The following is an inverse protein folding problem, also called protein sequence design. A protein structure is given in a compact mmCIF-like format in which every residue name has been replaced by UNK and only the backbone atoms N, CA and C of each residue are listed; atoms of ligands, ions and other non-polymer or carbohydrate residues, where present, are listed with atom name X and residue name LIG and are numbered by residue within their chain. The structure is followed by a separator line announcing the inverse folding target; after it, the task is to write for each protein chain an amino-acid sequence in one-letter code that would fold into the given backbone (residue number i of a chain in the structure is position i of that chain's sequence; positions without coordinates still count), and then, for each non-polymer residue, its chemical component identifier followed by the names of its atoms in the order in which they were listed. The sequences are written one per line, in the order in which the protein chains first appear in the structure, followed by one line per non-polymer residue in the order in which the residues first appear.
data_IF_596169416379
#
_entry.id   IF_596169416379
#
_cell.length_a   1.000
_cell.length_b   1.000
_cell.length_c   1.000
_cell.angle_alpha   90.00
_cell.angle_beta   90.00
_cell.angle_gamma   90.00
#
_symmetry.space_group_name_H-M   'P 1'
#
loop_
_entity.id
_entity.type
_entity.pdbx_description
1 polymer ?
#
# COMPACT_ATOMS: atom_id res chain seq x y z
N UNK A 1 -15.69 5.14 -49.50
CA UNK A 1 -15.83 4.74 -48.38
C UNK A 1 -14.47 4.85 -47.74
N UNK A 2 -14.49 5.34 -46.65
CA UNK A 2 -13.45 5.28 -45.49
C UNK A 2 -14.02 5.05 -44.10
N UNK A 3 -13.53 3.23 -44.35
CA UNK A 3 -13.90 2.70 -42.22
C UNK A 3 -12.68 3.26 -41.32
N UNK A 4 -13.32 4.39 -40.50
CA UNK A 4 -12.29 5.02 -39.65
C UNK A 4 -12.82 3.35 -38.28
N UNK A 5 -11.17 3.53 -38.27
CA UNK A 5 -10.92 2.60 -36.94
C UNK A 5 -10.23 3.17 -35.74
N UNK A 6 -11.73 3.00 -34.98
CA UNK A 6 -11.78 3.08 -33.83
C UNK A 6 -10.71 2.94 -32.81
N UNK A 7 -9.92 3.21 -32.26
CA UNK A 7 -8.81 2.75 -31.56
C UNK A 7 -9.39 3.05 -30.19
N UNK A 8 -9.55 1.39 -29.67
CA UNK A 8 -10.34 1.12 -28.14
C UNK A 8 -8.92 1.72 -27.61
N UNK A 9 -8.55 2.99 -26.67
CA UNK A 9 -7.69 3.16 -25.65
C UNK A 9 -8.13 2.69 -24.26
N UNK A 10 -7.89 1.37 -23.79
CA UNK A 10 -7.54 1.11 -23.21
C UNK A 10 -6.82 1.45 -22.26
N UNK A 11 -7.83 2.47 -21.56
CA UNK A 11 -7.66 3.29 -19.83
C UNK A 11 -6.19 2.04 -19.12
N UNK A 12 -4.91 2.30 -19.29
CA UNK A 12 -4.02 1.81 -18.53
C UNK A 12 -4.88 2.65 -16.65
N UNK A 13 -4.80 1.45 -16.51
CA UNK A 13 -5.28 1.61 -15.29
C UNK A 13 -3.61 2.16 -14.43
N UNK A 14 -3.51 3.26 -14.23
CA UNK A 14 -2.13 3.54 -13.54
C UNK A 14 -2.44 3.26 -12.34
N UNK A 15 -1.80 1.92 -11.61
CA UNK A 15 -1.59 1.39 -10.45
C UNK A 15 -1.27 2.42 -9.78
N UNK A 16 -2.71 2.56 -8.65
CA UNK A 16 -2.34 3.61 -7.56
C UNK A 16 -1.42 2.95 -6.81
N UNK A 17 -0.75 3.61 -5.99
CA UNK A 17 0.85 4.29 -5.18
C UNK A 17 0.47 2.48 -4.07
N UNK A 18 1.03 1.60 -4.23
CA UNK A 18 0.40 -0.15 -3.33
C UNK A 18 0.76 0.74 -1.58
N UNK A 19 1.19 2.01 -1.43
CA UNK A 19 1.20 2.39 0.05
C UNK A 19 -0.36 3.53 0.55
N UNK A 20 -0.88 2.92 0.92
CA UNK A 20 -1.88 3.65 2.29
C UNK A 20 -1.43 4.13 3.44
N UNK A 21 -1.34 5.23 4.15
CA UNK A 21 -0.94 5.68 4.94
C UNK A 21 -1.99 5.28 6.05
N UNK A 22 -0.54 5.04 7.59
CA UNK A 22 -1.71 4.70 8.69
C UNK A 22 -2.77 5.86 8.88
N UNK A 23 -2.31 7.29 8.57
CA UNK A 23 -3.74 8.56 8.46
C UNK A 23 -4.90 8.28 7.86
N UNK A 24 -4.35 7.67 6.56
CA UNK A 24 -5.64 7.73 5.46
C UNK A 24 -6.27 5.79 6.30
N UNK A 25 -5.61 4.85 6.52
CA UNK A 25 -6.12 3.61 6.78
C UNK A 25 -7.28 3.89 8.20
N UNK A 26 -6.42 4.83 9.20
CA UNK A 26 -7.57 5.61 9.99
C UNK A 26 -8.96 6.00 9.52
N UNK A 27 -8.36 7.11 8.60
CA UNK A 27 -9.69 7.55 8.06
C UNK A 27 -10.71 6.45 7.42
N UNK A 28 -10.56 5.77 6.58
CA UNK A 28 -11.24 4.73 6.27
C UNK A 28 -11.74 3.82 7.04
N UNK A 29 -11.20 3.45 8.47
CA UNK A 29 -11.93 2.98 9.51
C UNK A 29 -12.68 3.32 10.27
N UNK A 30 -12.59 4.42 9.98
CA UNK A 30 -13.66 5.36 10.82
C UNK A 30 -14.91 5.83 9.94
N UNK A 31 -14.45 6.25 8.46
CA UNK A 31 -16.14 5.81 7.64
C UNK A 31 -16.69 4.69 7.55
N UNK A 32 -15.97 3.50 7.57
CA UNK A 32 -16.69 2.09 7.57
C UNK A 32 -17.45 1.90 9.05
N UNK A 33 -16.36 2.64 9.63
CA UNK A 33 -17.38 2.09 11.31
C UNK A 33 -18.78 3.22 11.25
N UNK A 34 -19.12 4.63 10.78
CA UNK A 34 -19.86 4.97 10.82
C UNK A 34 -21.26 4.54 9.43
N UNK A 35 -20.87 4.27 8.57
CA UNK A 35 -21.44 3.76 7.58
C UNK A 35 -22.19 2.26 7.83
N UNK A 36 -21.63 1.54 8.86
CA UNK A 36 -22.05 0.10 8.80
C UNK A 36 -22.65 0.48 10.30
N UNK A 37 -23.31 1.24 11.04
CA UNK A 37 -23.99 1.78 12.08
C UNK A 37 -25.28 2.17 11.22
N UNK A 38 -25.09 3.07 10.25
CA UNK A 38 -25.59 3.92 9.33
C UNK A 38 -26.54 3.50 8.23
N UNK A 39 -26.03 1.67 7.87
CA UNK A 39 -26.65 0.85 7.23
C UNK A 39 -27.15 0.09 8.15
N UNK A 40 -27.00 -0.45 9.08
CA UNK A 40 -27.86 -1.32 10.08
C UNK A 40 -28.65 -0.54 10.25
N UNK A 41 -28.78 0.71 10.91
CA UNK A 41 -30.32 1.42 10.79
C UNK A 41 -31.51 1.27 9.86
N UNK A 42 -30.55 1.72 8.68
CA UNK A 42 -31.40 1.74 7.16
C UNK A 42 -31.86 0.11 7.11
N UNK A 43 -31.51 -1.10 7.55
CA UNK A 43 -31.43 -2.22 7.02
C UNK A 43 -32.80 -2.76 8.07
N UNK A 44 -32.72 -2.36 9.16
CA UNK A 44 -33.50 -2.83 10.28
C UNK A 44 -35.02 -2.34 9.49
N UNK A 45 -34.93 -1.08 9.73
CA UNK A 45 -36.39 -0.09 9.28
C UNK A 45 -36.72 -0.68 7.87
N UNK A 46 -36.14 -0.89 6.90
CA UNK A 46 -36.03 -1.32 5.64
C UNK A 46 -36.92 -3.18 5.91
N UNK A 47 -36.16 -3.94 7.19
CA UNK A 47 -37.10 -5.16 6.93
C UNK A 47 -38.54 -5.04 7.40
N UNK A 48 -38.58 -4.57 9.14
CA UNK A 48 -39.71 -4.10 9.37
C UNK A 48 -41.24 -3.98 8.31
N UNK A 49 -40.58 -3.28 7.26
CA UNK A 49 -41.54 -2.26 6.43
C UNK A 49 -41.12 -3.64 5.01
N UNK A 50 -40.72 -4.65 4.92
CA UNK A 50 -40.81 -5.90 3.94
C UNK A 50 -41.76 -7.14 4.19
N UNK A 51 -41.42 -8.10 3.46
CA UNK A 51 -42.47 -9.67 3.68
C UNK A 51 -41.38 -10.22 4.58
N UNK A 52 -40.22 -10.04 4.96
CA UNK A 52 -39.40 -10.99 6.33
C UNK A 52 -39.67 -10.20 7.72
N UNK A 53 -40.54 -9.17 8.14
CA UNK A 53 -41.18 -8.66 9.35
C UNK A 53 -41.52 -9.68 9.92
N UNK A 54 -40.71 -9.91 11.26
CA UNK A 54 -40.75 -10.64 12.19
C UNK A 54 -40.42 -12.45 11.75
N UNK A 55 -39.93 -12.76 10.93
CA UNK A 55 -39.29 -13.89 10.63
C UNK A 55 -38.07 -14.20 10.82
N UNK A 56 -37.94 -15.63 11.35
CA UNK A 56 -36.37 -15.93 11.53
C UNK A 56 -35.52 -15.33 10.89
N UNK A 57 -35.45 -15.24 9.35
CA UNK A 57 -34.62 -14.72 8.11
C UNK A 57 -34.62 -12.95 8.73
N UNK A 58 -35.26 -12.49 9.48
CA UNK A 58 -35.22 -10.76 9.66
C UNK A 58 -33.54 -10.76 10.78
N UNK A 59 -34.30 -11.87 12.02
CA UNK A 59 -33.12 -11.70 13.29
C UNK A 59 -32.21 -12.58 12.48
N UNK A 60 -31.80 -13.49 11.63
CA UNK A 60 -30.68 -14.05 11.70
C UNK A 60 -29.97 -12.45 10.65
N UNK A 61 -30.65 -12.17 9.71
CA UNK A 61 -29.59 -11.12 9.08
C UNK A 61 -29.18 -9.76 9.79
N UNK A 62 -30.46 -9.76 10.89
CA UNK A 62 -29.86 -8.86 11.87
C UNK A 62 -28.87 -8.77 12.83
N UNK A 63 -28.61 -10.34 13.47
CA UNK A 63 -27.96 -10.52 14.57
C UNK A 63 -26.49 -10.84 13.20
N UNK A 64 -26.43 -11.29 12.09
CA UNK A 64 -25.47 -11.13 11.32
C UNK A 64 -24.56 -9.93 10.89
N UNK A 65 -25.24 -8.40 10.67
CA UNK A 65 -25.15 -7.45 10.80
C UNK A 65 -25.00 -6.83 11.82
N UNK A 66 -25.45 -7.53 12.82
CA UNK A 66 -24.77 -6.88 14.50
C UNK A 66 -22.88 -6.95 14.26
N UNK A 67 -23.19 -8.58 14.33
CA UNK A 67 -21.61 -9.21 14.44
C UNK A 67 -20.80 -8.65 13.13
N UNK A 68 -21.17 -8.07 11.69
CA UNK A 68 -20.11 -7.52 10.96
C UNK A 68 -20.01 -6.17 12.12
N UNK A 69 -20.49 -5.37 12.32
CA UNK A 69 -20.44 -4.35 12.99
C UNK A 69 -19.39 -4.40 14.37
N UNK A 70 -19.47 -5.58 15.31
CA UNK A 70 -18.82 -5.73 16.12
C UNK A 70 -17.04 -6.15 15.39
N UNK A 71 -16.91 -6.79 14.49
CA UNK A 71 -15.61 -6.77 13.58
C UNK A 71 -14.93 -6.06 12.96
N UNK A 72 -16.23 -5.00 12.53
CA UNK A 72 -15.46 -3.58 12.12
C UNK A 72 -15.09 -3.07 13.01
N UNK A 73 -15.40 -2.76 14.05
CA UNK A 73 -14.90 -2.19 15.70
C UNK A 73 -13.42 -2.77 16.22
N UNK A 74 -13.85 -4.32 16.09
CA UNK A 74 -12.19 -5.23 16.42
C UNK A 74 -11.54 -4.43 15.85
N UNK A 75 -11.50 -4.76 14.20
CA UNK A 75 -10.65 -4.16 13.34
C UNK A 75 -10.25 -2.64 13.34
N UNK A 76 -10.51 -1.33 13.71
CA UNK A 76 -10.50 -0.05 14.13
C UNK A 76 -9.58 0.09 15.68
N UNK A 77 -9.92 -1.02 16.20
CA UNK A 77 -9.09 -0.94 17.79
C UNK A 77 -7.96 -1.66 17.86
N UNK A 78 -7.95 -2.44 17.23
CA UNK A 78 -6.39 -4.13 16.83
C UNK A 78 -5.75 -2.81 15.82
N UNK A 79 -6.11 -2.01 14.85
CA UNK A 79 -5.63 -1.05 14.20
C UNK A 79 -4.64 0.18 14.74
N UNK A 80 -5.47 0.67 15.95
CA UNK A 80 -5.11 1.61 16.48
C UNK A 80 -4.00 1.65 17.56
N UNK A 81 -4.28 0.14 18.12
CA UNK A 81 -3.01 -0.64 19.37
C UNK A 81 -2.15 -0.97 18.26
N UNK A 82 -2.13 -1.20 17.07
CA UNK A 82 -0.48 -1.68 16.16
C UNK A 82 -0.96 -2.79 15.69
N UNK A 83 -1.85 -3.48 15.91
CA UNK A 83 -2.38 -5.32 16.53
C UNK A 83 -3.09 -5.63 15.06
N UNK A 84 -3.69 -4.77 14.06
CA UNK A 84 -4.37 -5.23 12.86
C UNK A 84 -3.57 -6.03 12.33
N UNK A 85 -4.22 -7.21 11.83
CA UNK A 85 -3.55 -8.41 10.98
C UNK A 85 -4.74 -8.23 9.40
N UNK A 86 -4.33 -9.23 8.29
CA UNK A 86 -5.03 -9.22 7.58
C UNK A 86 -5.85 -9.93 7.94
N UNK A 87 -5.60 -11.46 8.70
CA UNK A 87 -6.77 -11.77 8.93
C UNK A 87 -8.50 -10.92 9.63
N UNK A 88 -7.68 -9.37 10.09
CA UNK A 88 -9.31 -9.21 10.89
C UNK A 88 -9.52 -8.77 9.45
N UNK A 89 -9.07 -8.25 8.58
CA UNK A 89 -9.45 -7.34 7.39
C UNK A 89 -10.37 -8.67 6.99
N UNK A 90 -9.96 -9.79 6.74
CA UNK A 90 -10.67 -10.95 5.78
C UNK A 90 -11.73 -10.95 6.69
N UNK A 91 -11.68 -11.10 7.93
CA UNK A 91 -13.07 -11.87 8.57
C UNK A 91 -14.48 -10.45 8.58
N UNK A 92 -14.09 -9.30 8.27
CA UNK A 92 -14.79 -8.32 8.10
C UNK A 92 -15.25 -8.28 6.52
N UNK A 93 -14.55 -8.40 5.58
CA UNK A 93 -14.25 -8.88 4.60
C UNK A 93 -15.53 -10.12 3.72
N UNK A 94 -15.23 -11.03 4.83
CA UNK A 94 -16.07 -12.07 4.55
C UNK A 94 -17.68 -12.02 5.49
N UNK A 95 -18.00 -11.60 6.21
CA UNK A 95 -19.21 -11.39 6.76
C UNK A 95 -19.85 -10.01 5.86
N UNK A 96 -19.09 -9.12 5.19
CA UNK A 96 -19.65 -8.02 4.34
C UNK A 96 -20.08 -9.11 2.85
N UNK A 97 -19.25 -9.99 2.78
CA UNK A 97 -19.78 -10.84 1.20
C UNK A 97 -21.38 -11.28 1.47
N UNK A 98 -21.19 -12.31 2.64
CA UNK A 98 -22.71 -12.44 3.06
C UNK A 98 -23.51 -11.03 3.03
N UNK A 99 -23.86 -10.21 3.82
CA UNK A 99 -24.56 -9.37 3.44
C UNK A 99 -24.58 -8.55 1.82
N UNK A 100 -23.82 -8.60 1.20
CA UNK A 100 -23.91 -8.43 -0.20
C UNK A 100 -24.77 -9.49 -0.89
N UNK A 101 -24.33 -11.08 -0.60
CA UNK A 101 -25.39 -12.05 -0.68
C UNK A 101 -26.91 -11.93 -0.55
N UNK A 102 -27.35 -11.77 0.14
CA UNK A 102 -28.03 -11.41 0.86
C UNK A 102 -29.23 -9.79 0.46
N UNK A 103 -28.52 -8.82 0.39
CA UNK A 103 -28.84 -7.93 -0.42
C UNK A 103 -29.04 -7.92 -1.99
N UNK A 104 -28.54 -8.57 -2.64
CA UNK A 104 -28.87 -9.02 -4.07
C UNK A 104 -30.15 -10.11 -4.23
N UNK A 105 -30.13 -10.79 -3.09
CA UNK A 105 -31.19 -12.06 -3.53
C UNK A 105 -32.70 -11.20 -2.71
N UNK A 106 -32.32 -9.98 -1.45
CA UNK A 106 -33.91 -9.38 -1.52
C UNK A 106 -33.76 -7.59 -1.19
N UNK A 107 -34.14 -7.67 -2.87
CA UNK A 107 -33.73 -5.68 -2.51
C UNK A 107 -34.76 -5.30 -2.05
N UNK A 108 -34.36 -4.17 -0.90
CA UNK A 108 -35.01 -3.41 -0.13
C UNK A 108 -35.00 -1.83 -0.91
N UNK A 109 -35.27 -1.27 -0.14
CA UNK A 109 -35.31 -0.17 -0.37
C UNK A 109 -34.69 1.12 -0.74
N UNK A 110 -34.60 1.99 -1.53
CA UNK A 110 -33.67 3.03 -2.15
C UNK A 110 -32.37 3.33 -1.18
N UNK A 111 -32.93 3.67 -0.08
CA UNK A 111 -31.60 4.05 1.03
C UNK A 111 -31.04 3.47 1.62
N UNK A 112 -31.30 1.93 1.64
CA UNK A 112 -30.67 0.59 2.16
C UNK A 112 -29.88 0.09 1.38
N UNK A 113 -30.10 0.28 -0.03
CA UNK A 113 -29.19 -0.48 -1.01
C UNK A 113 -28.08 1.28 -1.16
N UNK A 114 -28.36 2.09 -1.38
CA UNK A 114 -27.36 2.85 -1.62
C UNK A 114 -26.55 3.04 -0.06
N UNK A 115 -26.82 3.07 0.99
CA UNK A 115 -26.26 2.87 1.94
C UNK A 115 -25.28 1.42 2.38
N UNK A 116 -25.68 0.23 1.62
CA UNK A 116 -24.90 -0.64 1.51
C UNK A 116 -23.58 -0.42 0.10
N UNK A 117 -24.69 0.37 -1.09
CA UNK A 117 -23.05 0.53 -1.91
C UNK A 117 -22.34 1.30 -1.46
N UNK A 118 -22.35 2.72 -0.61
CA UNK A 118 -21.05 3.00 -0.13
C UNK A 118 -20.65 2.78 0.69
N UNK A 119 -21.04 1.75 1.59
CA UNK A 119 -20.08 1.08 2.59
C UNK A 119 -19.08 -0.27 2.05
N UNK A 120 -19.71 -1.03 0.38
CA UNK A 120 -18.90 -1.65 0.09
C UNK A 120 -17.97 -0.80 -0.77
N UNK A 121 -17.87 0.07 -1.44
CA UNK A 121 -16.80 0.88 -2.03
C UNK A 121 -15.88 1.33 -0.82
N UNK A 122 -16.23 1.44 0.37
CA UNK A 122 -14.92 1.89 1.23
C UNK A 122 -14.30 0.32 1.21
N UNK A 123 -15.30 -0.55 1.62
CA UNK A 123 -14.69 -2.21 1.98
C UNK A 123 -13.59 -2.32 1.01
N UNK A 124 -13.92 -2.19 -0.40
CA UNK A 124 -13.17 -2.59 -1.68
C UNK A 124 -11.63 -1.39 -1.30
N UNK A 125 -12.07 -0.33 -0.49
CA UNK A 125 -10.84 0.34 -0.49
C UNK A 125 -10.07 -0.37 1.01
N UNK A 126 -10.46 -0.88 1.81
CA UNK A 126 -9.96 -1.61 2.42
C UNK A 126 -9.39 -3.33 2.03
N UNK A 127 -9.72 -3.36 1.11
CA UNK A 127 -8.91 -4.65 0.60
C UNK A 127 -7.57 -4.83 -0.05
N UNK A 128 -8.10 -3.02 -0.88
CA UNK A 128 -6.79 -2.87 -1.47
C UNK A 128 -5.62 -2.19 -0.72
N UNK A 129 -5.93 -1.38 0.41
CA UNK A 129 -5.38 -0.90 1.30
C UNK A 129 -4.21 -1.91 1.88
N UNK A 130 -4.88 -3.66 2.27
CA UNK A 130 -3.73 -4.98 2.93
C UNK A 130 -3.60 -5.71 1.52
N UNK A 131 -3.70 -5.19 0.33
CA UNK A 131 -3.64 -5.72 -1.17
C UNK A 131 -4.30 -7.44 -1.06
N UNK A 132 -5.20 -7.03 -0.41
CA UNK A 132 -6.28 -8.21 -0.67
C UNK A 132 -6.72 -7.94 -1.95
N UNK A 133 -6.67 -9.21 -3.21
CA UNK A 133 -7.68 -9.43 -3.79
C UNK A 133 -9.03 -10.10 -3.65
N UNK A 134 -10.33 -9.25 -3.39
CA UNK A 134 -11.21 -9.65 -3.20
C UNK A 134 -12.11 -9.34 -4.47
N UNK A 135 -13.46 -10.42 -4.19
CA UNK A 135 -14.39 -10.05 -5.40
C UNK A 135 -15.57 -10.26 -4.51
N UNK A 136 -16.86 -9.64 -4.48
CA UNK A 136 -18.05 -9.72 -4.57
C UNK A 136 -18.90 -11.10 -5.03
N UNK A 137 -19.70 -11.61 -4.38
CA UNK A 137 -20.52 -12.69 -4.85
C UNK A 137 -19.89 -13.85 -5.06
N UNK A 138 -18.75 -14.44 -4.93
CA UNK A 138 -18.01 -16.06 -4.89
C UNK A 138 -18.80 -16.87 -4.08
N UNK A 139 -19.03 -17.98 -4.44
CA UNK A 139 -19.65 -18.94 -3.48
C UNK A 139 -18.91 -19.43 -2.62
N UNK A 140 -19.48 -19.08 -1.48
CA UNK A 140 -18.54 -19.56 0.28
C UNK A 140 -18.67 -21.21 0.03
N UNK A 141 -17.53 -21.41 -0.51
CA UNK A 141 -16.52 -22.83 -0.25
C UNK A 141 -15.84 -22.65 0.35
N UNK A 142 -15.59 -23.22 1.84
CA UNK A 142 -14.66 -23.34 3.04
C UNK A 142 -13.30 -22.75 2.98
N UNK A 143 -12.92 -23.29 4.40
CA UNK A 143 -11.50 -22.15 5.30
C UNK A 143 -10.55 -23.02 4.94
N UNK A 144 -10.26 -23.29 3.60
CA UNK A 144 -9.00 -23.91 3.02
C UNK A 144 -8.31 -22.94 2.10
N UNK A 145 -8.12 -21.45 2.46
CA UNK A 145 -7.56 -20.54 1.93
C UNK A 145 -6.23 -20.50 3.01
N UNK A 146 -5.52 -21.53 2.93
CA UNK A 146 -4.10 -21.15 3.71
C UNK A 146 -3.11 -20.94 2.55
N UNK A 147 -2.63 -19.53 2.58
CA UNK A 147 -1.84 -18.92 1.12
C UNK A 147 -0.39 -19.18 1.89
N UNK A 148 0.50 -20.06 1.10
CA UNK A 148 1.62 -20.29 2.04
C UNK A 148 2.16 -18.89 2.41
N UNK A 149 2.51 -18.65 3.71
CA UNK A 149 2.91 -17.96 4.23
C UNK A 149 4.13 -17.11 4.13
N UNK A 150 4.59 -17.09 2.83
CA UNK A 150 5.35 -16.39 2.04
C UNK A 150 4.57 -15.29 1.59
N UNK A 151 3.73 -15.37 0.79
CA UNK A 151 2.66 -14.04 -0.20
C UNK A 151 1.26 -13.94 0.34
N UNK A 152 1.65 -13.64 1.99
CA UNK A 152 0.45 -13.01 2.62
C UNK A 152 0.21 -11.85 2.09
N UNK A 153 -0.72 -11.04 2.01
CA UNK A 153 -1.03 -9.74 1.43
C UNK A 153 -0.46 -8.73 2.83
N UNK A 154 0.17 -7.80 2.66
CA UNK A 154 1.25 -7.36 3.44
C UNK A 154 0.81 -5.62 3.59
N UNK A 155 0.49 -5.17 4.76
CA UNK A 155 0.66 -3.49 4.47
C UNK A 155 1.73 -3.08 5.48
N UNK A 156 3.06 -2.22 4.77
CA UNK A 156 3.65 -1.77 5.88
C UNK A 156 2.90 -0.41 6.21
N UNK A 157 3.72 -0.27 7.59
CA UNK A 157 3.03 0.99 8.54
C UNK A 157 3.97 1.76 7.81
N UNK A 158 3.61 3.32 8.45
CA UNK A 158 4.27 4.53 8.50
C UNK A 158 5.79 4.29 9.29
N UNK A 159 6.30 3.58 9.87
CA UNK A 159 7.25 4.03 10.92
C UNK A 159 8.06 2.84 10.08
N UNK A 160 7.68 1.31 9.70
CA UNK A 160 8.66 0.77 8.84
C UNK A 160 9.28 1.57 7.51
N UNK A 161 8.25 2.47 7.01
CA UNK A 161 8.60 2.81 5.62
C UNK A 161 9.60 4.12 6.44
N UNK A 162 9.37 4.79 7.56
CA UNK A 162 10.02 5.65 7.40
C UNK A 162 11.79 5.39 8.18
N UNK A 163 11.62 4.07 8.58
CA UNK A 163 13.15 2.88 9.01
C UNK A 163 14.13 2.95 7.83
N UNK A 164 13.32 2.31 6.57
CA UNK A 164 13.41 2.24 5.30
C UNK A 164 14.12 3.40 4.67
N UNK A 165 13.54 4.44 4.93
CA UNK A 165 14.14 6.14 4.48
C UNK A 165 15.48 6.42 5.41
N UNK A 166 15.21 6.21 6.51
CA UNK A 166 16.11 6.66 7.40
C UNK A 166 17.52 5.79 7.33
N UNK A 167 17.12 4.33 6.75
CA UNK A 167 18.20 4.00 6.76
C UNK A 167 19.05 4.08 4.97
N UNK A 168 18.73 4.21 4.09
CA UNK A 168 18.65 4.70 3.00
C UNK A 168 19.81 5.99 3.48
N UNK A 169 19.06 7.01 3.79
CA UNK A 169 19.90 8.27 4.28
C UNK A 169 21.39 8.22 4.33
N UNK A 170 20.93 7.31 5.77
CA UNK A 170 22.50 7.34 6.54
C UNK A 170 23.40 6.30 5.75
N UNK A 171 22.47 5.33 5.26
CA UNK A 171 23.85 4.53 4.07
C UNK A 171 24.16 5.22 3.06
N UNK A 172 23.90 5.93 2.32
CA UNK A 172 24.34 7.32 1.50
C UNK A 172 24.68 7.99 2.15
N UNK A 173 25.02 8.79 3.04
CA UNK A 173 25.78 9.38 3.84
C UNK A 173 27.07 8.75 3.89
N UNK A 174 27.05 7.09 4.25
CA UNK A 174 27.94 6.33 4.63
C UNK A 174 28.96 6.00 3.08
N UNK A 175 28.33 5.97 1.98
CA UNK A 175 28.38 5.34 1.09
C UNK A 175 29.79 6.38 0.38
N UNK A 176 28.66 7.73 0.43
CA UNK A 176 29.49 9.08 -0.13
C UNK A 176 31.22 9.49 0.53
N UNK A 177 30.92 9.41 2.16
CA UNK A 177 32.35 9.51 2.57
C UNK A 177 33.63 7.84 2.17
N UNK A 178 32.85 7.22 1.98
CA UNK A 178 34.10 5.56 1.81
C UNK A 178 33.96 5.81 0.27
N UNK A 179 33.58 6.47 -0.43
CA UNK A 179 33.76 6.67 -2.10
C UNK A 179 34.68 7.94 -2.12
N UNK A 180 34.49 9.16 -1.50
CA UNK A 180 35.75 9.95 -1.47
C UNK A 180 37.14 9.36 -1.36
N UNK A 181 36.69 8.63 -0.01
CA UNK A 181 38.17 7.95 0.56
C UNK A 181 38.47 6.91 -0.03
N UNK A 182 37.57 6.82 -1.73
CA UNK A 182 38.10 5.79 -2.25
C UNK A 182 38.35 6.35 -3.57
N UNK A 183 38.07 7.28 -3.93
CA UNK A 183 38.32 8.31 -5.27
C UNK A 183 39.93 8.64 -5.15
N UNK A 184 40.49 9.45 -3.80
CA UNK A 184 41.49 9.85 -3.61
C UNK A 184 42.43 8.94 -3.23
N UNK A 185 42.31 7.63 -3.22
CA UNK A 185 43.08 6.36 -3.62
C UNK A 185 42.98 5.74 -4.52
N UNK A 186 42.84 6.10 -5.84
CA UNK A 186 42.36 5.76 -6.68
C UNK A 186 43.25 6.68 -8.21
N UNK A 187 43.03 5.91 -9.45
CA UNK A 187 43.66 7.12 -10.39
C UNK A 187 42.80 8.45 -11.12
N UNK A 188 41.76 8.80 -10.18
CA UNK A 188 40.87 9.97 -10.02
C UNK A 188 41.52 10.79 -9.37
N UNK A 189 42.48 10.60 -8.66
CA UNK A 189 42.67 11.55 -7.74
C UNK A 189 43.27 12.73 -8.08
N UNK A 190 43.08 14.28 -7.70
CA UNK A 190 43.64 15.39 -7.94
C UNK A 190 42.54 15.69 -9.21
N UNK A 191 41.75 15.07 -10.20
CA UNK A 191 41.23 15.00 -11.51
C UNK A 191 40.08 15.25 -11.36
N UNK A 192 39.06 16.52 -12.18
CA UNK A 192 37.81 17.30 -12.42
C UNK A 192 36.56 16.08 -12.72
N UNK A 193 37.36 14.41 -12.74
CA UNK A 193 36.56 13.38 -12.84
C UNK A 193 35.71 12.95 -11.55
N UNK A 194 36.87 13.47 -10.53
CA UNK A 194 36.81 12.79 -8.97
C UNK A 194 35.46 13.62 -8.68
N UNK A 195 35.88 15.21 -9.01
CA UNK A 195 35.38 16.17 -8.73
C UNK A 195 33.41 15.80 -9.04
N UNK A 196 33.71 15.36 -10.55
CA UNK A 196 32.09 15.37 -11.19
C UNK A 196 30.97 14.19 -10.26
N UNK A 197 32.50 13.34 -9.60
CA UNK A 197 31.28 12.65 -8.88
C UNK A 197 31.31 12.45 -7.53
N UNK A 198 31.98 13.19 -6.68
CA UNK A 198 31.64 13.80 -5.70
C UNK A 198 30.44 14.38 -5.56
N UNK A 199 31.07 15.41 -6.70
CA UNK A 199 29.32 16.29 -7.03
C UNK A 199 28.12 15.56 -7.01
N UNK A 200 28.34 14.74 -8.16
CA UNK A 200 26.93 13.30 -8.26
C UNK A 200 26.42 12.53 -7.20
N UNK A 201 27.40 12.54 -6.33
CA UNK A 201 27.11 11.52 -5.16
C UNK A 201 26.63 12.26 -3.98
N UNK A 202 26.93 13.31 -3.76
CA UNK A 202 26.62 14.54 -3.25
C UNK A 202 25.18 14.86 -3.38
N UNK A 203 24.65 14.93 -4.45
CA UNK A 203 23.27 15.27 -4.81
C UNK A 203 22.31 13.98 -4.69
N UNK A 204 23.22 13.03 -4.94
CA UNK A 204 22.05 11.54 -4.44
C UNK A 204 22.00 11.92 -2.95
N UNK A 205 22.90 11.98 -2.31
CA UNK A 205 22.61 12.30 -0.84
C UNK A 205 21.41 13.09 -0.47
N UNK A 206 21.69 14.40 -1.18
CA UNK A 206 20.77 15.12 -0.99
C UNK A 206 19.01 15.06 -1.54
N UNK A 207 19.16 14.34 -2.47
CA UNK A 207 17.40 13.69 -2.99
C UNK A 207 17.33 12.41 -2.27
N UNK A 208 17.91 11.63 -0.89
CA UNK A 208 17.25 11.08 -0.18
C UNK A 208 16.94 11.76 1.00
N UNK A 209 17.32 13.04 1.41
CA UNK A 209 17.14 13.48 2.22
C UNK A 209 15.70 14.60 2.03
N UNK A 210 15.70 14.73 0.51
CA UNK A 210 14.55 15.42 0.23
C UNK A 210 13.33 14.61 0.19
N UNK A 211 13.58 12.83 -0.11
CA UNK A 211 12.31 12.03 0.22
C UNK A 211 12.03 11.83 1.89
N UNK A 212 13.12 11.95 2.51
CA UNK A 212 12.86 11.75 4.17
C UNK A 212 12.49 12.87 4.67
N UNK A 213 12.71 14.03 4.33
CA UNK A 213 11.65 15.58 4.59
C UNK A 213 10.12 15.51 4.04
N UNK A 214 10.09 14.89 2.88
CA UNK A 214 8.60 14.88 2.32
C UNK A 214 8.10 13.45 2.79
N UNK A 215 8.85 12.30 3.46
CA UNK A 215 8.10 11.41 4.21
C UNK A 215 7.64 11.81 5.55
N UNK A 216 8.30 12.89 6.25
CA UNK A 216 8.27 13.29 7.61
C UNK A 216 6.91 14.47 7.71
N UNK A 217 6.99 15.06 6.48
CA UNK A 217 5.63 16.75 6.25
C UNK A 217 4.70 15.65 5.41
N UNK A 218 4.29 14.10 5.62
CA UNK A 218 3.36 13.66 4.75
C UNK A 218 3.09 14.11 2.99
N UNK A 219 4.26 14.43 2.46
CA UNK A 219 4.16 14.80 1.15
C UNK A 219 5.03 13.87 0.40
N UNK A 220 5.78 12.78 0.75
CA UNK A 220 6.67 11.90 -0.17
C UNK A 220 5.50 11.41 -1.35
N UNK A 221 5.89 11.25 -2.17
CA UNK A 221 5.42 10.31 -3.83
C UNK A 221 5.97 9.20 -4.24
N UNK A 222 5.76 8.69 -4.95
CA UNK A 222 6.24 7.30 -5.55
C UNK A 222 7.42 8.23 -6.54
N UNK A 223 7.07 9.38 -7.11
CA UNK A 223 8.03 10.27 -7.85
C UNK A 223 9.50 10.77 -7.05
N UNK A 224 9.06 11.00 -5.53
CA UNK A 224 10.32 11.14 -4.81
C UNK A 224 10.90 9.82 -4.87
N UNK A 225 11.01 8.85 -4.73
CA UNK A 225 11.24 7.34 -5.07
C UNK A 225 11.82 7.23 -6.03
N UNK A 226 11.56 7.43 -6.83
CA UNK A 226 11.60 7.17 -8.78
C UNK A 226 13.26 8.09 -9.01
N UNK A 227 12.96 9.16 -7.98
CA UNK A 227 14.38 10.41 -8.24
C UNK A 227 15.27 9.59 -8.09
N UNK A 228 15.24 9.31 -6.40
CA UNK A 228 16.58 8.61 -5.77
C UNK A 228 16.53 7.83 -6.41
N UNK A 229 15.61 6.68 -7.05
CA UNK A 229 16.03 5.32 -8.01
C UNK A 229 17.23 5.75 -9.01
N UNK A 230 17.09 6.41 -9.85
CA UNK A 230 17.30 6.93 -11.13
C UNK A 230 18.73 7.32 -10.87
N UNK A 231 19.01 7.88 -9.73
CA UNK A 231 20.04 8.41 -9.16
C UNK A 231 20.73 7.24 -9.04
N UNK A 232 20.24 6.49 -8.15
CA UNK A 232 21.13 5.04 -8.15
C UNK A 232 21.51 4.37 -8.71
N UNK A 233 20.78 3.94 -10.22
CA UNK A 233 21.46 3.66 -11.17
C UNK A 233 22.50 3.62 -11.77
N UNK A 234 22.95 5.24 -12.01
CA UNK A 234 23.72 5.64 -12.54
C UNK A 234 25.02 5.84 -12.02
N UNK A 235 24.98 5.62 -10.20
CA UNK A 235 26.16 5.42 -9.34
C UNK A 235 26.38 3.51 -9.77
N UNK A 236 25.46 3.10 -9.90
CA UNK A 236 25.81 1.41 -9.84
C UNK A 236 26.39 1.27 -11.52
N UNK A 237 26.41 1.86 -12.16
CA UNK A 237 26.65 1.57 -13.64
C UNK A 237 28.24 2.30 -13.33
N UNK A 238 28.70 3.37 -12.79
CA UNK A 238 29.84 3.74 -12.33
C UNK A 238 30.56 2.97 -11.45
N UNK A 239 30.07 2.47 -10.37
CA UNK A 239 30.99 1.57 -9.55
C UNK A 239 30.74 -0.21 -10.07
N UNK A 240 30.34 -0.40 -11.58
CA UNK A 240 30.61 -1.78 -11.34
C UNK A 240 31.99 -1.29 -12.91
N UNK A 241 31.84 -0.44 -13.38
CA UNK A 241 32.74 -0.21 -14.73
C UNK A 241 33.82 0.58 -13.64
N UNK A 242 34.11 0.77 -12.34
CA UNK A 242 35.36 1.34 -11.98
C UNK A 242 35.51 0.27 -10.46
N UNK A 243 37.10 -0.02 -10.58
CA UNK A 243 37.06 -1.03 -9.51
C UNK A 243 37.52 -0.53 -8.38
N UNK A 244 36.92 0.06 -7.76
CA UNK A 244 37.18 0.87 -6.34
C UNK A 244 37.71 -0.13 -4.97
N UNK A 245 37.86 0.39 -4.28
CA UNK A 245 38.38 -0.19 -2.80
C UNK A 245 37.18 -0.90 -2.03
N UNK A 246 37.60 -1.62 -1.46
CA UNK A 246 36.64 -2.98 -1.04
C UNK A 246 35.54 -1.99 -0.19
N UNK A 247 35.69 -1.13 0.82
CA UNK A 247 34.48 -0.67 1.75
C UNK A 247 33.93 0.37 0.91
N UNK A 248 33.92 1.18 0.10
CA UNK A 248 33.16 1.47 -1.09
C UNK A 248 32.08 0.93 -1.53
N UNK A 249 32.62 -0.50 -2.00
CA UNK A 249 31.58 -1.74 -2.69
C UNK A 249 30.88 -2.17 -1.61
N UNK A 250 31.28 -2.50 -0.82
CA UNK A 250 30.70 -2.91 0.61
C UNK A 250 29.18 -1.69 0.73
N UNK A 251 29.64 -0.82 1.20
CA UNK A 251 28.75 0.11 1.66
C UNK A 251 27.76 0.53 0.38
N UNK A 252 27.94 0.41 -0.91
CA UNK A 252 27.37 0.40 -2.23
C UNK A 252 26.49 -0.61 -1.89
N UNK A 253 26.90 -2.04 -1.27
CA UNK A 253 26.42 -3.05 -1.84
C UNK A 253 24.96 -3.30 -0.72
N UNK A 254 25.17 -2.33 0.72
CA UNK A 254 24.33 -2.39 1.90
C UNK A 254 23.21 -1.68 1.48
N UNK A 255 23.58 -0.32 0.66
CA UNK A 255 22.77 1.09 0.20
C UNK A 255 21.91 0.50 -0.87
N UNK A 256 22.33 -0.37 -1.72
CA UNK A 256 21.74 -1.05 -3.03
C UNK A 256 20.44 -1.84 -1.79
N UNK A 257 20.38 -3.08 -1.44
CA UNK A 257 19.31 -3.58 -0.89
C UNK A 257 18.22 -2.95 0.04
N UNK A 258 18.45 -2.05 0.38
CA UNK A 258 17.99 -0.69 1.17
C UNK A 258 16.84 0.32 0.24
N UNK A 259 17.87 0.64 -1.35
CA UNK A 259 16.71 0.74 -2.01
C UNK A 259 15.99 -0.06 -2.81
N UNK A 260 16.45 -1.04 -3.13
CA UNK A 260 15.34 -2.46 -3.68
C UNK A 260 14.19 -2.40 -1.81
N UNK A 261 14.37 -2.25 -1.21
CA UNK A 261 13.28 -2.46 -0.07
C UNK A 261 12.34 -1.39 -0.47
N UNK A 262 13.04 -0.20 -0.66
CA UNK A 262 12.23 1.22 -1.12
C UNK A 262 11.34 0.82 -2.40
N UNK A 263 12.16 0.27 -3.05
CA UNK A 263 11.63 0.65 -4.52
C UNK A 263 10.38 -0.50 -4.84
N UNK A 264 10.32 -1.67 -3.48
CA UNK A 264 9.16 -2.57 -3.29
C UNK A 264 7.99 -1.94 -2.23
N UNK A 265 8.34 -1.35 -1.14
CA UNK A 265 7.46 -0.68 -0.66
C UNK A 265 6.33 0.73 -1.00
N UNK A 266 7.10 0.99 -2.10
CA UNK A 266 6.60 1.78 -3.46
C UNK A 266 5.70 1.30 -3.92
N UNK A 267 6.18 -0.26 -4.37
CA UNK A 267 5.40 -0.83 -5.91
C UNK A 267 6.23 -0.16 -7.18
N UNK A 268 7.40 0.49 -7.02
CA UNK A 268 8.03 0.89 -8.20
C UNK A 268 8.85 -0.46 -8.80
N UNK A 269 8.39 -0.37 -9.77
CA UNK A 269 8.77 -1.11 -10.87
C UNK A 269 10.12 -1.42 -11.28
N UNK A 270 11.44 -1.88 -10.89
CA UNK A 270 13.02 -1.37 -10.66
C UNK A 270 13.43 -2.24 -10.88
N UNK A 271 14.82 -2.17 -11.82
CA UNK A 271 15.69 -3.15 -11.74
C UNK A 271 17.25 -2.12 -12.47
N UNK A 272 17.96 -3.08 -11.49
CA UNK A 272 19.42 -2.48 -11.87
C UNK A 272 20.31 -3.03 -13.27
N UNK A 273 20.47 -1.73 -13.64
CA UNK A 273 21.08 -1.68 -15.10
C UNK A 273 22.58 -2.62 -15.20
#
# INVERSE_FOLDING_TARGET
MLTALAANAAGQVVGQPYRISDREVTRLLDRIKNKTGGFRQSLKNALNKSRLDRTRREDDINAFVKAFEEDTKRLDDHFDHHKSTVADVDAVLQRASRIDTFMTLHPLDARTQTAWATLRSDLELLASAYNITWRWGGEWRTPEFNPPVSDLPYRISDKEVEDIIHHVESQSDKFRKSLDSALDKSRFDGTRREDDINAFVKDFYKETKTLHNHFDSHKSTTSDVQTVLDRAAQIDQFMRRNRLKKDALKDWTVLRAYLDELARVYNVTWRWQ
#
